data_IF_418984660879
#
_entry.id   IF_418984660879
#
_cell.length_a   1.000
_cell.length_b   1.000
_cell.length_c   1.000
_cell.angle_alpha   90.00
_cell.angle_beta   90.00
_cell.angle_gamma   90.00
#
_symmetry.space_group_name_H-M   'P 1'
#
loop_
_entity.id
_entity.type
_entity.pdbx_description
1 polymer ?
#
# COMPACT_ATOMS: atom_id res chain seq x y z
N UNK A 1 12.98 -13.68 -13.88
CA UNK A 1 12.66 -14.39 -12.70
C UNK A 1 12.36 -14.26 -11.85
N UNK A 2 11.38 -14.14 -11.53
CA UNK A 2 10.38 -13.86 -10.13
C UNK A 2 11.53 -13.85 -8.99
N UNK A 3 11.79 -13.00 -8.30
CA UNK A 3 13.11 -13.38 -6.74
C UNK A 3 11.72 -13.93 -6.24
N UNK A 4 11.75 -14.79 -5.88
CA UNK A 4 10.52 -15.74 -4.76
C UNK A 4 11.21 -14.93 -3.08
N UNK A 5 12.17 -15.52 -3.41
CA UNK A 5 12.74 -15.13 -1.63
C UNK A 5 12.59 -13.50 -1.45
N UNK A 6 12.56 -12.57 -2.86
CA UNK A 6 12.56 -11.18 -1.76
C UNK A 6 10.75 -11.03 -1.87
N UNK A 7 10.43 -11.41 -2.41
CA UNK A 7 8.84 -11.45 -2.87
C UNK A 7 7.99 -12.13 -1.44
N UNK A 8 8.93 -12.99 -1.09
CA UNK A 8 8.38 -13.71 0.98
C UNK A 8 8.71 -12.49 1.45
N UNK A 9 9.76 -11.96 1.66
CA UNK A 9 10.51 -10.88 2.46
C UNK A 9 9.40 -10.07 2.31
N UNK A 10 9.22 -9.35 1.27
CA UNK A 10 8.08 -8.06 1.02
C UNK A 10 6.92 -8.59 1.67
N UNK A 11 6.04 -10.01 1.74
CA UNK A 11 5.09 -10.30 2.22
C UNK A 11 4.95 -10.17 3.65
N UNK A 12 6.17 -10.44 4.01
CA UNK A 12 6.09 -11.13 5.66
C UNK A 12 6.17 -9.15 6.23
N UNK A 13 7.38 -8.49 5.46
CA UNK A 13 7.29 -7.43 6.11
C UNK A 13 5.97 -6.49 6.31
N UNK A 14 4.87 -6.53 4.69
CA UNK A 14 3.52 -6.42 4.64
C UNK A 14 2.92 -6.73 6.13
N UNK A 15 2.63 -8.29 6.33
CA UNK A 15 2.01 -8.84 7.36
C UNK A 15 2.30 -8.44 8.59
N UNK A 16 3.85 -7.61 9.29
CA UNK A 16 4.47 -6.65 10.17
C UNK A 16 3.88 -5.54 10.58
N UNK A 17 3.68 -4.82 9.48
CA UNK A 17 2.87 -3.43 9.24
C UNK A 17 1.66 -3.75 9.74
N UNK A 18 0.76 -4.24 8.82
CA UNK A 18 -0.60 -4.97 9.43
C UNK A 18 -0.67 -5.40 10.84
N UNK A 19 0.06 -6.13 11.75
CA UNK A 19 0.27 -6.65 12.73
C UNK A 19 0.37 -5.56 13.40
N UNK A 20 1.22 -4.75 13.22
CA UNK A 20 1.56 -3.13 14.03
C UNK A 20 0.17 -2.35 14.37
N UNK A 21 -0.37 -2.11 12.96
CA UNK A 21 -1.30 -1.41 13.21
C UNK A 21 -2.54 -1.54 13.78
N UNK A 22 -2.76 -3.12 13.44
CA UNK A 22 -4.10 -4.01 14.63
C UNK A 22 -3.33 -3.67 15.99
N UNK A 23 -2.71 -3.93 16.33
CA UNK A 23 -1.77 -4.19 18.06
C UNK A 23 -1.82 -2.82 18.66
N UNK A 24 -0.97 -2.43 17.73
CA UNK A 24 -0.76 -0.98 18.60
C UNK A 24 -1.11 0.22 18.35
N UNK A 25 -2.25 0.45 17.23
CA UNK A 25 -2.81 1.96 16.40
C UNK A 25 -3.87 2.19 17.43
N UNK A 26 -4.30 3.73 17.60
CA UNK A 26 -5.48 3.95 18.50
C UNK A 26 -6.25 4.81 17.42
N UNK A 27 -6.84 4.90 16.40
CA UNK A 27 -7.38 5.41 15.01
C UNK A 27 -8.44 6.32 15.76
N UNK A 28 -8.98 6.44 16.91
CA UNK A 28 -9.67 7.48 17.49
C UNK A 28 -8.71 8.92 18.07
N UNK A 29 -7.43 8.22 18.17
CA UNK A 29 -6.46 9.04 18.66
C UNK A 29 -5.49 9.90 17.38
N UNK A 30 -5.84 9.81 16.34
CA UNK A 30 -4.77 10.02 15.26
C UNK A 30 -5.10 11.85 15.13
N UNK A 31 -6.63 12.38 15.52
CA UNK A 31 -6.63 13.84 15.17
C UNK A 31 -6.20 14.63 16.24
N UNK A 32 -5.71 14.00 17.50
CA UNK A 32 -5.53 14.48 18.87
C UNK A 32 -4.09 14.55 19.08
N UNK A 33 -3.30 13.30 18.60
CA UNK A 33 -1.94 12.86 18.79
C UNK A 33 -1.13 12.45 17.64
N UNK A 34 -0.18 13.25 17.56
CA UNK A 34 1.04 13.79 16.43
C UNK A 34 1.35 11.95 15.90
N UNK A 35 2.10 11.58 17.31
CA UNK A 35 2.48 10.53 17.42
C UNK A 35 1.72 9.08 16.68
N UNK A 36 0.37 8.96 17.11
CA UNK A 36 -0.40 8.44 16.65
C UNK A 36 -0.91 8.58 14.88
N UNK A 37 -0.89 9.71 15.01
CA UNK A 37 -0.82 9.85 13.33
C UNK A 37 0.03 9.33 12.77
N UNK A 38 1.39 10.03 12.64
CA UNK A 38 2.74 9.72 11.94
C UNK A 38 2.88 7.95 12.25
N UNK A 39 3.08 7.44 13.07
CA UNK A 39 2.85 6.64 13.25
C UNK A 39 1.44 5.34 12.28
N UNK A 40 0.51 5.76 12.16
CA UNK A 40 -0.60 5.15 11.37
C UNK A 40 -0.02 5.78 10.29
N UNK A 41 0.06 6.55 9.71
CA UNK A 41 0.58 7.21 8.27
C UNK A 41 1.85 6.45 7.61
N UNK A 42 3.06 6.60 8.42
CA UNK A 42 4.43 5.71 7.70
C UNK A 42 3.97 4.53 8.05
N UNK A 43 3.65 3.64 8.51
CA UNK A 43 3.02 2.02 8.95
C UNK A 43 2.41 1.94 7.36
N UNK A 44 1.11 2.78 7.22
CA UNK A 44 0.27 2.52 5.99
C UNK A 44 1.11 2.78 4.80
N UNK A 45 2.70 4.18 5.05
CA UNK A 45 3.05 3.94 3.50
C UNK A 45 3.77 3.08 3.42
N UNK A 46 4.57 2.07 4.15
CA UNK A 46 5.70 1.40 4.14
C UNK A 46 5.00 0.22 3.67
N UNK A 47 3.71 -0.34 4.35
CA UNK A 47 3.02 -1.39 3.72
C UNK A 47 2.73 -1.10 2.20
N UNK A 48 2.12 -0.26 1.70
CA UNK A 48 1.55 0.25 0.80
C UNK A 48 2.86 0.47 -0.69
N UNK A 49 4.20 0.54 -0.24
CA UNK A 49 4.85 0.82 -0.85
C UNK A 49 5.46 -0.71 -0.83
N UNK A 50 5.87 -1.79 -0.29
CA UNK A 50 6.21 -2.74 -0.55
C UNK A 50 5.09 -3.49 -0.79
N UNK A 51 3.73 -3.45 -1.28
CA UNK A 51 2.82 -4.03 -2.13
C UNK A 51 3.05 -3.41 -3.50
N UNK A 52 3.48 -2.12 -3.90
CA UNK A 52 3.57 -1.42 -5.00
C UNK A 52 5.17 -1.80 -5.53
N UNK A 53 6.29 -2.42 -4.80
CA UNK A 53 7.69 -2.86 -5.21
C UNK A 53 7.35 -4.47 -5.91
N UNK A 54 6.26 -5.09 -5.10
CA UNK A 54 5.96 -6.76 -5.72
C UNK A 54 4.79 -6.71 -6.55
N UNK A 55 4.36 -5.74 -6.95
CA UNK A 55 3.67 -5.60 -7.99
C UNK A 55 4.13 -5.19 -9.47
N UNK A 56 5.09 -4.05 -8.94
CA UNK A 56 6.04 -3.61 -10.19
C UNK A 56 7.04 -5.15 -10.32
N UNK A 57 7.58 -5.86 -9.51
CA UNK A 57 8.77 -7.11 -9.67
C UNK A 57 7.86 -8.11 -10.79
N UNK A 58 6.70 -8.40 -10.35
CA UNK A 58 5.52 -9.29 -11.16
C UNK A 58 5.56 -8.75 -12.61
N UNK A 59 4.59 -7.05 -12.51
CA UNK A 59 4.27 -6.94 -13.55
C UNK A 59 6.01 -6.97 -14.99
N UNK A 60 6.89 -6.26 -14.30
CA UNK A 60 8.21 -6.70 -15.18
C UNK A 60 8.69 -7.75 -15.49
N UNK A 61 8.71 -8.99 -14.61
CA UNK A 61 9.06 -10.07 -14.80
C UNK A 61 8.20 -11.03 -15.95
N UNK A 62 6.80 -10.52 -15.54
CA UNK A 62 5.76 -11.67 -16.61
C UNK A 62 5.69 -10.54 -17.88
N UNK A 63 6.06 -9.12 -17.79
CA UNK A 63 6.15 -8.61 -19.51
C UNK A 63 4.50 -8.21 -19.63
N UNK A 64 3.95 -7.98 -18.08
CA UNK A 64 2.57 -7.78 -18.50
C UNK A 64 1.84 -6.26 -19.13
N UNK A 65 3.12 -5.18 -19.50
CA UNK A 65 2.63 -4.27 -19.73
C UNK A 65 3.58 -2.99 -19.17
N UNK A 66 3.39 -1.56 -19.85
CA UNK A 66 3.97 -0.60 -19.23
C UNK A 66 3.00 0.58 -18.24
N UNK A 67 3.01 -0.11 -16.62
CA UNK A 67 2.01 1.01 -16.33
C UNK A 67 2.44 2.36 -16.57
N UNK A 68 1.20 3.43 -16.47
CA UNK A 68 1.70 5.26 -16.25
C UNK A 68 1.83 5.40 -14.96
N UNK A 69 1.41 4.78 -14.11
CA UNK A 69 1.18 5.31 -12.86
C UNK A 69 0.97 4.09 -11.91
N UNK A 70 1.26 3.93 -10.56
CA UNK A 70 1.34 3.07 -9.03
C UNK A 70 -0.02 2.54 -9.62
N UNK A 71 -0.91 3.01 -9.59
CA UNK A 71 -2.29 2.32 -9.53
C UNK A 71 -2.52 0.95 -10.48
N UNK A 72 -1.85 1.65 -11.89
CA UNK A 72 -2.06 0.67 -13.19
C UNK A 72 -1.12 -0.49 -12.97
N UNK A 73 -0.28 -0.39 -11.96
CA UNK A 73 0.00 -1.83 -11.59
C UNK A 73 -0.69 -3.04 -11.11
N UNK A 74 -1.44 -2.97 -10.25
CA UNK A 74 -2.73 -3.73 -9.87
C UNK A 74 -3.76 -3.49 -10.61
N UNK A 75 -4.05 -2.80 -11.80
CA UNK A 75 -4.84 -3.18 -13.02
C UNK A 75 -4.01 -4.05 -13.94
N UNK A 76 -2.82 -4.28 -14.30
CA UNK A 76 -2.46 -4.80 -15.53
C UNK A 76 -2.25 -6.39 -14.60
N UNK A 77 -1.84 -6.95 -12.65
CA UNK A 77 -1.96 -7.62 -12.37
C UNK A 77 -3.67 -8.69 -12.23
N UNK A 78 -4.44 -7.90 -11.92
CA UNK A 78 -5.86 -8.22 -12.16
C UNK A 78 -6.49 -8.58 -13.91
N UNK A 79 -6.15 -7.85 -14.78
CA UNK A 79 -6.16 -8.34 -16.02
C UNK A 79 -5.73 -9.73 -16.41
N UNK A 80 -4.47 -10.49 -15.80
CA UNK A 80 -3.73 -11.22 -15.92
C UNK A 80 -4.01 -11.65 -14.40
N UNK A 81 -5.08 -11.91 -13.95
CA UNK A 81 -5.67 -12.66 -12.97
C UNK A 81 -5.13 -12.84 -12.03
N UNK A 82 -3.73 -12.21 -11.65
CA UNK A 82 -3.06 -12.66 -10.49
C UNK A 82 -4.13 -11.86 -9.27
N UNK A 83 -4.84 -11.12 -9.42
CA UNK A 83 -5.24 -9.94 -8.24
C UNK A 83 -6.82 -10.27 -8.36
N UNK A 84 -8.19 -10.37 -7.66
CA UNK A 84 -9.33 -10.18 -7.62
C UNK A 84 -9.62 -8.64 -8.19
N UNK A 85 -10.82 -8.75 -8.78
CA UNK A 85 -11.21 -7.10 -9.06
C UNK A 85 -11.27 -6.30 -7.30
N UNK A 86 -11.75 -7.13 -6.55
CA UNK A 86 -12.23 -6.19 -5.29
C UNK A 86 -10.86 -6.47 -4.93
N UNK A 87 -9.86 -6.99 -4.72
CA UNK A 87 -8.66 -6.70 -4.14
C UNK A 87 -8.24 -5.31 -4.55
N UNK A 88 -8.05 -5.49 -6.54
CA UNK A 88 -7.21 -4.24 -7.03
C UNK A 88 -7.68 -2.85 -6.92
N UNK A 89 -9.52 -3.15 -6.54
CA UNK A 89 -9.86 -2.02 -6.07
C UNK A 89 -9.44 -0.97 -5.14
N UNK A 90 -9.28 -1.70 -3.69
CA UNK A 90 -8.80 -1.35 -2.73
C UNK A 90 -7.14 -1.13 -3.05
N UNK A 91 -6.45 -1.95 -3.38
CA UNK A 91 -5.03 -1.36 -3.60
C UNK A 91 -4.65 -0.18 -4.48
N UNK A 92 -5.73 0.46 -5.47
CA UNK A 92 -5.72 1.04 -6.21
C UNK A 92 -6.26 2.55 -5.37
N UNK A 93 -6.98 2.25 -4.39
CA UNK A 93 -6.99 3.36 -3.62
C UNK A 93 -6.08 3.48 -2.22
N UNK A 94 -5.29 2.31 -2.44
CA UNK A 94 -4.22 2.85 -0.99
C UNK A 94 -3.08 3.14 -1.72
N UNK A 95 -2.60 3.10 -3.14
CA UNK A 95 -1.69 3.38 -4.12
C UNK A 95 -1.78 5.22 -4.16
N UNK A 96 -3.24 5.64 -4.14
CA UNK A 96 -3.49 7.25 -4.43
C UNK A 96 -3.08 7.49 -2.59
N UNK A 97 -3.74 6.72 -1.94
CA UNK A 97 -3.42 7.55 -0.82
C UNK A 97 -1.97 7.82 0.34
N UNK A 98 -1.10 6.85 -0.60
CA UNK A 98 0.33 6.78 0.08
C UNK A 98 0.87 8.11 -1.08
N UNK A 99 0.57 9.09 -2.10
CA UNK A 99 0.80 9.81 -2.88
C UNK A 99 0.22 10.95 -2.23
N UNK A 100 -0.86 10.87 -1.09
CA UNK A 100 -1.30 12.05 -0.59
C UNK A 100 -0.56 12.03 0.56
N UNK A 101 0.12 10.86 1.48
CA UNK A 101 0.42 11.02 2.52
C UNK A 101 2.16 11.57 2.06
N UNK A 102 2.54 11.42 1.05
CA UNK A 102 3.98 11.39 0.58
C UNK A 102 4.01 12.79 0.34
N UNK A 103 3.22 13.55 -0.18
CA UNK A 103 3.53 14.64 -1.22
C UNK A 103 2.89 15.98 -0.32
N UNK A 104 2.32 15.53 0.90
CA UNK A 104 2.28 16.74 1.69
C UNK A 104 0.83 17.66 1.61
N UNK A 105 0.13 17.42 0.05
CA UNK A 105 -0.05 18.82 -0.71
C UNK A 105 -1.66 19.54 0.50
N UNK A 106 -1.85 18.48 1.38
CA UNK A 106 -3.21 18.82 2.13
C UNK A 106 -2.60 17.87 3.40
N UNK A 107 -2.97 18.32 4.55
CA UNK A 107 -2.47 17.51 5.83
C UNK A 107 -3.38 16.24 5.56
N UNK A 108 -2.86 15.22 5.21
CA UNK A 108 -3.76 13.77 5.16
C UNK A 108 -4.92 14.08 6.03
N UNK A 109 -6.10 14.23 5.28
CA UNK A 109 -7.29 14.51 6.10
C UNK A 109 -7.22 13.30 7.21
N UNK A 110 -7.57 13.38 8.06
CA UNK A 110 -7.08 12.77 9.21
C UNK A 110 -8.29 11.33 9.61
N UNK A 111 -9.42 11.65 8.78
CA UNK A 111 -11.09 11.31 8.54
C UNK A 111 -10.82 9.68 7.23
N UNK A 112 -9.49 10.00 6.22
CA UNK A 112 -9.17 9.38 5.29
C UNK A 112 -8.35 8.53 5.67
N UNK A 113 -7.29 9.00 7.22
CA UNK A 113 -6.23 7.62 7.47
C UNK A 113 -7.08 6.81 8.23
N UNK A 114 -8.28 7.15 9.22
CA UNK A 114 -9.14 6.47 9.98
C UNK A 114 -9.86 5.68 9.11
N UNK A 115 -10.00 5.71 8.14
CA UNK A 115 -10.96 4.83 6.78
C UNK A 115 -10.34 3.84 6.29
N UNK A 116 -9.17 3.70 5.82
CA UNK A 116 -7.94 3.16 5.28
C UNK A 116 -7.24 2.10 6.19
#
# INVERSE_FOLDING_TARGET
MTDIELLEKKLAFIETCVRELRELSQPEHIETDIREERFVAHTLQIAIQAALDIASHIVSDERLGEPRANRELFDLLQRNHWLSPELTGTMGKMAGFRNIVVHGYQSADPRIMRDI
#
